data_IF_821810006769
#
_entry.id   IF_821810006769
#
_cell.length_a   1.000
_cell.length_b   1.000
_cell.length_c   1.000
_cell.angle_alpha   90.00
_cell.angle_beta   90.00
_cell.angle_gamma   90.00
#
_symmetry.space_group_name_H-M   'P 1'
#
loop_
_entity.id
_entity.type
_entity.pdbx_description
1 polymer ?
#
# COMPACT_ATOMS: atom_id res chain seq x y z
N UNK A 1 27.26 4.62 -24.33
CA UNK A 1 25.75 5.05 -23.75
C UNK A 1 25.09 4.19 -24.47
N UNK A 2 25.13 3.13 -25.06
CA UNK A 2 24.57 2.09 -25.76
C UNK A 2 23.65 1.15 -24.53
N UNK A 3 24.44 1.26 -23.34
CA UNK A 3 24.25 0.08 -22.32
C UNK A 3 22.94 0.65 -21.28
N UNK A 4 22.68 1.43 -21.39
CA UNK A 4 21.75 2.03 -20.36
C UNK A 4 20.28 1.36 -20.89
N UNK A 5 20.21 1.60 -22.25
CA UNK A 5 18.80 1.72 -22.91
C UNK A 5 17.95 -0.36 -22.60
N UNK A 6 18.71 -1.06 -22.82
CA UNK A 6 18.69 -2.05 -23.01
C UNK A 6 18.60 -2.64 -21.42
N UNK A 7 19.22 -2.34 -20.55
CA UNK A 7 19.12 -2.38 -19.20
C UNK A 7 17.24 -1.61 -18.78
N UNK A 8 16.90 -1.01 -18.81
CA UNK A 8 15.59 -0.72 -18.73
C UNK A 8 14.72 -1.61 -19.30
N UNK A 9 14.81 -1.54 -20.84
CA UNK A 9 13.81 -2.56 -21.56
C UNK A 9 13.79 -3.98 -21.14
N UNK A 10 14.81 -4.47 -20.74
CA UNK A 10 15.25 -5.63 -20.07
C UNK A 10 14.28 -5.66 -18.54
N UNK A 11 14.21 -4.82 -17.47
CA UNK A 11 13.82 -4.86 -16.69
C UNK A 11 12.07 -4.41 -17.00
N UNK A 12 11.89 -3.63 -17.76
CA UNK A 12 10.43 -3.68 -18.54
C UNK A 12 9.65 -4.86 -18.46
N UNK A 13 10.38 -5.57 -19.02
CA UNK A 13 9.95 -7.33 -19.34
C UNK A 13 9.79 -7.19 -18.28
N UNK A 14 10.34 -7.78 -17.89
CA UNK A 14 10.31 -8.73 -16.30
C UNK A 14 9.44 -8.38 -15.26
N UNK A 15 8.91 -6.72 -15.20
CA UNK A 15 8.04 -5.99 -14.56
C UNK A 15 6.74 -6.72 -15.19
N UNK A 16 6.32 -6.53 -16.99
CA UNK A 16 5.34 -7.38 -17.37
C UNK A 16 4.48 -8.16 -17.40
N UNK A 17 5.77 -9.38 -16.99
CA UNK A 17 5.56 -10.68 -16.73
C UNK A 17 5.09 -10.81 -15.69
N UNK A 18 6.45 -10.55 -14.58
CA UNK A 18 6.06 -10.53 -13.49
C UNK A 18 4.40 -10.12 -12.91
N UNK A 19 4.19 -8.90 -13.11
CA UNK A 19 2.47 -8.56 -13.29
C UNK A 19 1.41 -9.02 -13.77
N UNK A 20 1.58 -9.88 -15.23
CA UNK A 20 0.64 -11.07 -15.89
C UNK A 20 0.73 -11.82 -14.93
N UNK A 21 1.84 -12.56 -14.20
CA UNK A 21 1.71 -13.76 -13.71
C UNK A 21 0.61 -13.41 -12.23
N UNK A 22 0.82 -12.09 -11.30
CA UNK A 22 -0.27 -12.03 -10.22
C UNK A 22 -1.28 -11.87 -11.08
N UNK A 23 -1.70 -11.27 -12.18
CA UNK A 23 -3.12 -11.34 -12.33
C UNK A 23 -4.32 -12.32 -11.93
N UNK A 24 -4.02 -13.06 -12.04
CA UNK A 24 -5.08 -14.55 -11.59
C UNK A 24 -5.27 -14.01 -10.30
N UNK A 25 -4.01 -13.96 -9.14
CA UNK A 25 -3.86 -13.95 -7.73
C UNK A 25 -4.75 -12.64 -6.93
N UNK A 26 -4.52 -11.60 -7.93
CA UNK A 26 -4.91 -10.45 -7.82
C UNK A 26 -6.62 -10.20 -8.20
N UNK A 27 -6.91 -10.66 -9.34
CA UNK A 27 -8.55 -11.08 -9.61
C UNK A 27 -9.27 -11.80 -8.91
N UNK A 28 -8.37 -12.78 -7.87
CA UNK A 28 -9.85 -13.25 -6.83
C UNK A 28 -9.97 -12.37 -5.84
N UNK A 29 -8.70 -12.13 -5.48
CA UNK A 29 -9.07 -10.55 -4.25
C UNK A 29 -9.89 -9.85 -4.25
N UNK A 30 -10.06 -8.88 -5.91
CA UNK A 30 -10.70 -8.32 -6.07
C UNK A 30 -11.82 -8.80 -6.24
N UNK A 31 -12.47 -9.87 -7.28
CA UNK A 31 -14.05 -10.84 -7.04
C UNK A 31 -14.81 -10.96 -5.52
N UNK A 32 -13.65 -11.77 -4.91
CA UNK A 32 -14.01 -11.69 -3.47
C UNK A 32 -14.27 -10.26 -2.11
N UNK A 33 -13.41 -8.94 -2.63
CA UNK A 33 -13.58 -8.17 -2.00
C UNK A 33 -14.99 -7.62 -2.26
N UNK A 34 -15.59 -7.81 -3.75
CA UNK A 34 -16.30 -7.28 -4.54
C UNK A 34 -17.47 -7.71 -3.76
N UNK A 35 -17.69 -9.28 -3.77
CA UNK A 35 -18.50 -10.25 -3.12
C UNK A 35 -19.19 -9.54 -1.70
N UNK A 36 -17.94 -9.72 -0.62
CA UNK A 36 -18.22 -9.17 0.53
C UNK A 36 -18.48 -7.70 0.31
N UNK A 37 -18.23 -6.68 -0.66
CA UNK A 37 -18.95 -5.95 -0.33
C UNK A 37 -20.34 -5.44 -0.64
N UNK A 38 -20.88 -6.55 -1.99
CA UNK A 38 -22.01 -6.35 -2.09
C UNK A 38 -22.72 -7.13 -1.26
N UNK A 39 -22.59 -7.82 -0.14
CA UNK A 39 -23.03 -8.78 1.03
C UNK A 39 -23.23 -8.10 1.91
N UNK A 40 -22.52 -6.97 2.52
CA UNK A 40 -22.67 -6.39 3.11
C UNK A 40 -23.50 -4.73 3.01
N UNK A 41 -23.54 -4.61 1.94
CA UNK A 41 -24.29 -3.70 1.19
C UNK A 41 -26.13 -4.36 1.25
N UNK A 42 -26.15 -5.38 0.77
CA UNK A 42 -27.17 -5.95 1.02
C UNK A 42 -28.00 -6.42 2.58
N UNK A 43 -27.00 -6.80 3.60
CA UNK A 43 -26.76 -6.94 4.83
C UNK A 43 -27.77 -5.88 5.75
N UNK A 44 -27.32 -4.41 4.99
CA UNK A 44 -27.62 -2.95 6.15
C UNK A 44 -28.73 -3.00 4.64
N UNK A 45 -29.01 -3.19 3.94
CA UNK A 45 -30.33 -2.46 3.53
C UNK A 45 -31.60 -2.94 4.72
N UNK A 46 -32.22 -1.75 4.42
CA UNK A 46 -33.50 -1.47 5.29
C UNK A 46 -34.61 -1.34 4.43
N UNK A 47 -35.46 -1.52 4.75
CA UNK A 47 -36.18 -1.77 4.34
C UNK A 47 -37.33 0.19 4.40
N UNK A 48 -37.54 0.57 4.36
CA UNK A 48 -38.36 1.97 5.01
C UNK A 48 -39.46 1.94 4.62
N UNK A 49 -40.04 2.15 6.09
CA UNK A 49 -41.78 2.29 5.89
C UNK A 49 -42.83 3.58 5.50
N UNK A 50 -41.19 4.41 5.60
CA UNK A 50 -41.67 5.92 5.07
C UNK A 50 -41.88 6.00 3.75
N UNK A 51 -42.35 6.77 2.78
CA UNK A 51 -41.99 6.82 1.24
C UNK A 51 -43.20 7.24 0.44
N UNK A 52 -43.18 7.00 -0.77
CA UNK A 52 -44.50 7.62 -1.30
C UNK A 52 -45.77 6.38 -1.43
N UNK A 53 -47.25 6.65 -0.96
CA UNK A 53 -47.98 5.84 -0.77
C UNK A 53 -48.14 4.70 -1.63
N UNK A 54 -48.77 3.31 -1.77
CA UNK A 54 -48.98 2.39 -2.54
C UNK A 54 -50.55 2.69 -2.96
N UNK A 55 -50.85 2.86 -4.01
CA UNK A 55 -52.54 3.76 -4.29
C UNK A 55 -52.98 2.09 -3.99
N UNK A 56 -52.34 0.95 -4.27
CA UNK A 56 -52.91 -0.01 -4.63
C UNK A 56 -53.31 -0.86 -2.86
N UNK A 57 -52.28 -0.43 -2.33
CA UNK A 57 -52.59 -0.93 -0.40
C UNK A 57 -53.35 -0.02 -0.08
N UNK A 58 -53.77 1.24 -0.23
CA UNK A 58 -54.22 2.51 0.31
C UNK A 58 -55.94 2.11 0.98
N UNK A 59 -56.37 0.75 0.41
CA UNK A 59 -57.85 0.31 0.96
C UNK A 59 -57.53 -0.07 2.24
N UNK A 60 -56.14 -0.78 2.95
CA UNK A 60 -56.18 -1.31 3.93
C UNK A 60 -55.41 -0.66 4.83
N UNK A 61 -56.04 0.68 5.11
CA UNK A 61 -55.23 1.50 6.17
C UNK A 61 -55.90 1.11 7.23
N UNK A 62 -56.83 0.70 7.72
CA UNK A 62 -57.59 0.28 8.44
C UNK A 62 -56.98 -0.70 9.41
N UNK A 63 -56.55 -1.49 8.67
CA UNK A 63 -56.00 -2.76 8.87
C UNK A 63 -54.86 -2.96 8.98
N UNK A 64 -53.87 -2.41 8.06
CA UNK A 64 -52.77 -2.56 7.86
C UNK A 64 -51.80 -1.16 7.43
N UNK A 65 -50.29 -1.22 8.11
CA UNK A 65 -49.78 0.20 8.34
C UNK A 65 -49.02 -0.07 7.53
N UNK A 66 -48.85 -0.64 6.38
CA UNK A 66 -47.46 -1.09 5.27
C UNK A 66 -48.13 -0.65 4.36
N UNK A 67 -48.63 0.83 4.20
CA UNK A 67 -49.63 1.13 3.04
C UNK A 67 -48.39 2.30 2.07
N UNK A 68 -47.46 1.85 2.59
CA UNK A 68 -46.29 2.95 1.68
C UNK A 68 -45.60 1.91 0.55
N UNK A 69 -44.95 2.43 -0.06
CA UNK A 69 -44.12 1.40 -0.96
C UNK A 69 -42.29 1.03 -0.88
N UNK A 70 -42.08 0.15 -0.42
CA UNK A 70 -41.33 -0.80 0.15
C UNK A 70 -40.13 0.17 -0.20
N UNK A 71 -39.20 1.39 -0.21
CA UNK A 71 -37.66 2.24 -0.46
C UNK A 71 -37.29 0.90 0.05
N UNK A 72 -35.78 0.56 -0.79
CA UNK A 72 -34.81 -0.10 0.24
C UNK A 72 -33.79 0.85 0.24
N UNK A 73 -33.55 1.59 1.61
CA UNK A 73 -32.82 2.18 1.38
C UNK A 73 -31.48 1.96 1.88
N UNK A 74 -30.06 1.74 1.17
CA UNK A 74 -28.92 2.10 1.22
C UNK A 74 -28.11 2.87 1.81
N UNK A 75 -27.62 2.35 3.39
CA UNK A 75 -26.85 3.28 3.56
C UNK A 75 -25.28 3.39 2.70
N UNK A 76 -24.74 4.54 2.88
CA UNK A 76 -23.69 4.94 2.31
C UNK A 76 -22.48 3.75 3.08
N UNK A 77 -21.85 3.10 2.47
CA UNK A 77 -20.86 2.51 3.54
C UNK A 77 -19.17 3.13 3.76
N UNK A 78 -18.55 2.97 4.75
CA UNK A 78 -17.60 3.89 5.25
C UNK A 78 -16.70 3.62 4.28
N UNK A 79 -15.37 4.96 3.87
CA UNK A 79 -13.99 4.91 3.24
C UNK A 79 -13.45 4.31 4.00
N UNK A 80 -12.46 3.60 2.95
CA UNK A 80 -11.33 3.15 3.97
C UNK A 80 -10.51 3.40 2.81
N UNK A 81 -9.07 3.53 3.75
CA UNK A 81 -7.40 3.74 3.45
C UNK A 81 -6.74 2.51 3.69
N UNK A 82 -5.43 2.27 3.00
CA UNK A 82 -4.64 1.55 3.22
C UNK A 82 -3.32 2.14 3.67
N UNK A 83 -2.06 2.17 4.22
CA UNK A 83 -1.12 2.59 4.81
C UNK A 83 -0.33 1.39 5.24
N UNK A 84 0.69 0.98 4.02
CA UNK A 84 1.62 -0.25 4.50
C UNK A 84 3.03 0.33 4.48
N UNK A 85 3.61 0.28 5.88
CA UNK A 85 5.28 0.02 5.92
C UNK A 85 5.70 -1.21 6.13
N UNK A 86 6.94 -1.40 4.95
CA UNK A 86 7.92 -3.03 4.94
C UNK A 86 9.18 -2.48 5.71
N UNK A 87 9.03 -3.40 6.19
CA UNK A 87 10.90 -3.29 6.85
C UNK A 87 11.72 -3.55 6.40
N UNK A 88 12.37 -2.71 5.85
CA UNK A 88 14.04 -3.08 5.11
C UNK A 88 15.18 -2.64 6.16
N UNK A 89 15.04 -3.77 6.83
CA UNK A 89 15.89 -4.41 7.42
C UNK A 89 16.87 -5.56 6.79
N UNK A 90 17.77 -5.74 7.26
CA UNK A 90 19.09 -6.51 6.93
C UNK A 90 18.54 -8.35 7.46
N UNK A 91 18.04 -8.36 8.12
CA UNK A 91 16.90 -9.72 8.29
C UNK A 91 16.18 -10.53 7.65
N UNK A 92 15.44 -9.35 6.61
CA UNK A 92 14.62 -9.25 5.75
C UNK A 92 15.34 -9.84 4.42
N UNK A 93 16.92 -9.79 4.03
CA UNK A 93 17.28 -9.89 3.07
C UNK A 93 16.84 -11.43 1.91
N UNK A 94 16.65 -12.51 2.53
CA UNK A 94 16.45 -13.81 2.14
C UNK A 94 14.91 -13.55 1.51
N UNK A 95 13.81 -13.02 2.15
CA UNK A 95 12.14 -12.94 2.36
C UNK A 95 11.97 -11.55 1.77
N UNK A 96 12.82 -10.25 1.17
CA UNK A 96 12.33 -8.96 1.04
C UNK A 96 11.64 -8.81 -0.27
N UNK A 97 12.12 -9.88 -1.14
CA UNK A 97 11.29 -10.21 -2.71
C UNK A 97 10.30 -10.48 -3.05
N UNK A 98 9.80 -11.38 -1.91
CA UNK A 98 8.58 -12.42 -1.31
C UNK A 98 7.89 -11.20 -0.86
N UNK A 99 8.10 -10.48 0.18
CA UNK A 99 7.53 -9.37 0.84
C UNK A 99 7.06 -8.17 -0.16
N UNK A 100 8.36 -7.52 -0.76
CA UNK A 100 7.36 -6.90 -2.07
C UNK A 100 6.69 -7.55 -2.89
N UNK A 101 6.50 -8.17 -3.62
CA UNK A 101 5.66 -9.30 -4.64
C UNK A 101 4.14 -9.50 -3.37
N UNK A 102 4.11 -9.35 -2.18
CA UNK A 102 3.38 -9.41 -1.41
C UNK A 102 2.43 -7.52 -1.63
N UNK A 103 3.39 -7.12 -1.22
CA UNK A 103 2.97 -5.43 -1.39
C UNK A 103 2.85 -5.14 -3.27
N UNK A 104 3.24 -5.38 -4.17
CA UNK A 104 2.97 -5.47 -5.19
C UNK A 104 1.21 -5.94 -5.88
N UNK A 105 1.37 -7.05 -4.90
CA UNK A 105 -0.32 -7.50 -5.49
C UNK A 105 -1.19 -6.77 -4.62
N UNK A 106 -0.68 -6.21 -3.28
CA UNK A 106 -2.14 -5.14 -2.56
C UNK A 106 -1.76 -3.81 -2.96
N UNK A 107 -1.08 -3.16 -4.02
CA UNK A 107 -0.88 -1.82 -4.51
C UNK A 107 -1.41 -2.31 -5.67
N UNK A 108 -1.62 -3.23 -6.30
CA UNK A 108 -2.29 -3.28 -7.67
C UNK A 108 -3.99 -3.84 -7.66
N UNK A 109 -4.10 -4.45 -6.26
CA UNK A 109 -5.96 -4.84 -5.64
C UNK A 109 -6.07 -3.92 -5.33
N UNK A 110 -5.75 -2.74 -4.31
CA UNK A 110 -6.16 -1.58 -3.77
C UNK A 110 -6.66 -0.43 -5.20
N UNK A 111 -5.35 -0.54 -5.93
CA UNK A 111 -5.52 0.55 -7.59
C UNK A 111 -7.01 0.37 -8.21
N UNK A 112 -7.23 -1.44 -8.48
CA UNK A 112 -8.10 -2.23 -9.11
C UNK A 112 -9.78 -1.59 -8.14
N UNK A 113 -9.59 -1.77 -7.29
CA UNK A 113 -11.11 -1.83 -6.01
C UNK A 113 -11.15 -0.04 -5.88
N UNK A 114 -10.29 1.12 -6.08
CA UNK A 114 -10.53 1.98 -6.09
C UNK A 114 -10.40 2.16 -4.55
N UNK A 115 -9.62 1.62 -3.83
CA UNK A 115 -9.21 2.02 -2.26
C UNK A 115 -7.57 3.08 -2.70
N UNK A 116 -7.66 4.14 -1.77
CA UNK A 116 -6.61 4.86 -1.51
C UNK A 116 -5.61 4.15 -0.37
N UNK A 117 -4.53 3.95 -1.29
CA UNK A 117 -3.34 3.60 -0.42
C UNK A 117 -1.71 4.55 -0.66
N UNK A 118 -1.19 4.34 0.60
CA UNK A 118 0.34 4.50 0.09
C UNK A 118 1.55 3.59 0.75
N UNK A 119 2.33 3.11 0.47
CA UNK A 119 3.28 2.30 0.43
C UNK A 119 4.72 2.60 1.29
N UNK A 120 4.79 2.02 2.06
CA UNK A 120 6.52 2.79 2.86
C UNK A 120 7.31 1.64 2.51
N UNK A 121 8.89 1.97 2.90
CA UNK A 121 9.84 1.18 3.83
C UNK A 121 10.76 1.88 4.23
N UNK A 122 10.95 1.04 5.76
CA UNK A 122 11.38 1.90 6.68
C UNK A 122 12.94 1.32 6.95
N UNK A 123 13.81 1.92 7.16
CA UNK A 123 14.63 1.59 7.76
C UNK A 123 15.69 2.62 8.79
N UNK A 124 17.00 2.41 9.17
CA UNK A 124 17.99 2.73 9.75
C UNK A 124 19.45 2.53 8.98
N UNK A 125 19.54 3.47 7.67
CA UNK A 125 20.67 3.33 6.94
C UNK A 125 22.15 3.05 7.31
N UNK A 126 23.00 1.99 6.94
CA UNK A 126 24.48 1.80 7.33
C UNK A 126 24.76 2.58 6.11
N UNK A 127 24.48 3.02 5.01
CA UNK A 127 24.73 3.61 3.83
C UNK A 127 25.70 5.19 4.67
N UNK A 128 26.44 5.30 4.53
CA UNK A 128 27.78 6.52 4.97
C UNK A 128 27.84 7.15 3.50
N UNK A 129 26.59 7.97 2.64
CA UNK A 129 27.15 8.74 1.48
C UNK A 129 27.43 10.20 2.16
N UNK A 130 28.23 10.67 3.36
CA UNK A 130 28.51 11.30 3.97
C UNK A 130 29.81 11.17 4.74
N UNK A 131 30.33 10.73 4.21
CA UNK A 131 31.88 10.64 5.41
C UNK A 131 32.11 11.29 6.20
N UNK A 132 31.92 12.98 5.91
CA UNK A 132 32.64 14.24 6.39
C UNK A 132 31.59 14.91 7.06
N UNK A 133 30.01 14.51 7.96
CA UNK A 133 29.52 15.31 8.65
C UNK A 133 29.30 14.70 9.90
N UNK A 134 30.60 14.15 10.39
CA UNK A 134 30.31 13.73 11.97
C UNK A 134 30.45 15.17 12.81
N UNK A 135 29.60 15.86 12.58
CA UNK A 135 28.81 16.44 13.42
C UNK A 135 27.88 15.97 13.84
N UNK A 136 28.25 14.96 14.83
CA UNK A 136 27.27 13.93 15.99
C UNK A 136 27.43 14.83 17.05
N UNK A 137 26.48 15.93 16.85
CA UNK A 137 25.91 16.81 17.87
C UNK A 137 25.11 16.20 18.56
N UNK A 138 25.51 15.42 20.06
CA UNK A 138 24.78 14.77 20.79
C UNK A 138 23.98 15.83 20.60
N UNK A 139 22.42 15.68 20.27
CA UNK A 139 21.00 16.50 20.44
C UNK A 139 20.83 15.91 21.60
N UNK A 140 20.78 16.84 22.76
CA UNK A 140 19.90 16.57 23.70
C UNK A 140 18.91 16.94 23.87
N UNK A 141 18.06 15.67 23.79
CA UNK A 141 16.51 15.50 23.60
C UNK A 141 15.79 15.73 25.06
N UNK A 142 14.82 17.01 25.46
CA UNK A 142 14.25 17.14 26.39
C UNK A 142 13.32 16.32 26.54
N UNK A 143 12.64 16.01 27.80
CA UNK A 143 11.77 15.00 28.04
C UNK A 143 10.21 15.31 26.97
N UNK A 144 10.24 13.73 26.42
CA UNK A 144 9.07 14.34 25.66
C UNK A 144 9.45 14.48 24.49
N UNK A 145 11.05 14.63 24.12
CA UNK A 145 11.54 14.79 22.29
C UNK A 145 12.26 13.50 22.26
N UNK A 146 11.89 13.02 20.87
CA UNK A 146 12.20 11.70 20.20
C UNK A 146 13.37 12.32 18.98
N UNK A 147 14.76 11.49 19.12
CA UNK A 147 15.89 12.11 18.63
C UNK A 147 15.31 11.00 17.18
N UNK A 148 15.01 11.66 15.97
CA UNK A 148 14.68 10.90 14.59
C UNK A 148 15.74 10.44 13.92
N UNK A 149 16.65 11.76 14.27
CA UNK A 149 17.94 11.30 13.40
C UNK A 149 19.41 10.32 14.19
N UNK A 150 19.03 10.02 15.01
CA UNK A 150 19.97 8.86 15.68
C UNK A 150 19.73 7.56 14.81
N UNK A 151 20.76 7.05 14.15
CA UNK A 151 21.07 6.00 13.69
C UNK A 151 20.08 6.04 12.07
N UNK A 152 20.19 7.24 11.44
CA UNK A 152 20.21 7.68 10.08
C UNK A 152 18.91 6.83 9.92
N UNK A 153 17.67 7.29 10.61
CA UNK A 153 16.22 6.99 9.75
C UNK A 153 15.88 7.14 9.06
N UNK A 154 15.43 6.58 7.90
CA UNK A 154 14.28 6.80 6.72
C UNK A 154 13.33 5.68 6.64
N UNK A 155 12.34 6.43 5.78
CA UNK A 155 11.04 6.36 5.16
C UNK A 155 11.45 6.58 4.03
N UNK A 156 11.02 5.45 2.91
CA UNK A 156 10.89 5.60 1.47
C UNK A 156 9.52 5.10 1.13
N UNK A 157 8.88 6.30 0.32
CA UNK A 157 7.71 5.89 -0.31
C UNK A 157 7.59 5.13 -1.79
N UNK A 158 7.23 4.06 -1.79
CA UNK A 158 7.68 3.11 -2.62
C UNK A 158 6.40 3.07 -3.66
N UNK A 159 5.47 3.06 -3.57
CA UNK A 159 4.08 3.93 -4.47
C UNK A 159 3.13 4.41 -3.16
N UNK A 160 2.14 5.07 -4.20
CA UNK A 160 1.00 5.86 -3.75
C UNK A 160 -0.28 5.92 -4.80
N UNK A 161 -1.11 5.82 -4.15
CA UNK A 161 -2.81 6.28 -4.93
C UNK A 161 -2.70 7.77 -5.66
N UNK A 162 -1.63 8.31 -5.57
CA UNK A 162 -2.03 9.81 -5.58
C UNK A 162 -0.78 9.99 -7.06
N UNK A 163 -0.02 8.91 -7.16
CA UNK A 163 0.64 9.06 -8.24
C UNK A 163 -0.13 9.41 -9.79
N UNK A 164 -0.06 10.34 -10.68
CA UNK A 164 -0.59 9.87 -12.02
C UNK A 164 0.08 8.49 -12.60
N UNK A 165 -0.75 8.22 -13.52
CA UNK A 165 -0.79 6.96 -14.50
C UNK A 165 0.80 6.88 -14.84
N UNK A 166 1.93 7.82 -15.23
CA UNK A 166 2.91 7.70 -15.67
C UNK A 166 3.84 7.13 -14.23
N UNK A 167 3.50 7.76 -13.73
CA UNK A 167 4.41 8.27 -12.14
C UNK A 167 3.98 6.45 -11.56
N UNK A 168 2.57 6.38 -11.64
CA UNK A 168 2.27 4.96 -11.13
C UNK A 168 3.00 4.04 -11.29
N UNK A 169 3.05 3.65 -12.99
CA UNK A 169 3.38 2.76 -13.86
C UNK A 169 5.00 2.43 -13.60
N UNK A 170 6.03 3.77 -13.29
CA UNK A 170 7.50 3.65 -12.85
C UNK A 170 7.37 3.37 -11.90
N UNK A 171 6.37 3.46 -10.61
CA UNK A 171 6.34 3.20 -9.53
C UNK A 171 6.70 1.42 -9.24
N UNK A 172 5.78 0.88 -10.40
CA UNK A 172 5.72 -0.88 -10.02
C UNK A 172 6.89 -1.26 -11.03
N UNK A 173 7.44 -0.52 -12.30
CA UNK A 173 8.66 -0.89 -12.88
C UNK A 173 9.69 -1.25 -11.71
N UNK A 174 9.99 -0.02 -10.73
CA UNK A 174 11.04 0.08 -10.03
C UNK A 174 11.00 -1.21 -8.53
N UNK A 175 9.50 -1.17 -8.68
CA UNK A 175 9.48 -2.34 -7.37
C UNK A 175 9.70 -3.62 -7.85
N UNK A 176 9.41 -3.76 -9.16
CA UNK A 176 9.81 -5.20 -9.69
C UNK A 176 11.06 -5.62 -9.90
N UNK A 177 11.88 -4.40 -10.26
CA UNK A 177 13.36 -4.27 -10.57
C UNK A 177 13.74 -4.64 -9.09
N UNK A 178 13.32 -4.10 -7.81
CA UNK A 178 13.84 -4.59 -6.54
C UNK A 178 13.70 -5.92 -6.13
N UNK A 179 12.22 -6.10 -6.85
CA UNK A 179 12.08 -8.01 -6.55
C UNK A 179 12.97 -8.61 -7.14
N UNK A 180 13.43 -8.27 -8.57
CA UNK A 180 14.53 -9.02 -9.33
C UNK A 180 15.51 -9.16 -8.48
N UNK A 181 16.09 -8.25 -7.96
CA UNK A 181 17.74 -7.92 -7.80
C UNK A 181 17.56 -8.78 -6.20
N UNK A 182 16.50 -8.73 -4.92
CA UNK A 182 16.25 -9.42 -4.00
C UNK A 182 16.34 -11.01 -4.28
N UNK A 183 15.61 -11.31 -5.41
CA UNK A 183 15.26 -12.71 -5.76
C UNK A 183 17.08 -13.36 -6.81
N UNK A 184 17.71 -12.45 -7.39
CA UNK A 184 19.27 -12.76 -7.48
C UNK A 184 20.02 -13.08 -6.92
N UNK A 185 20.13 -12.41 -5.69
CA UNK A 185 20.77 -12.24 -4.47
C UNK A 185 20.23 -14.02 -4.00
N UNK A 186 18.90 -14.23 -4.02
CA UNK A 186 18.71 -15.52 -3.03
C UNK A 186 18.86 -17.28 -4.05
N UNK A 187 17.96 -17.91 -3.43
CA UNK A 187 17.84 -19.48 -4.33
C UNK A 187 17.50 -19.77 -4.79
N UNK A 188 16.41 -18.31 -5.59
CA UNK A 188 15.90 -18.05 -7.00
C UNK A 188 16.76 -17.59 -8.34
N UNK A 189 17.42 -18.68 -8.76
CA UNK A 189 18.46 -17.97 -9.84
C UNK A 189 17.06 -17.76 -10.94
N UNK A 190 16.74 -16.35 -11.29
CA UNK A 190 16.06 -15.86 -12.33
C UNK A 190 17.06 -16.09 -12.78
N UNK A 191 17.32 -16.30 -14.20
CA UNK A 191 17.69 -16.10 -15.44
C UNK A 191 18.01 -14.77 -16.01
N UNK A 192 18.52 -13.68 -15.95
CA UNK A 192 18.53 -12.06 -16.46
C UNK A 192 18.27 -11.30 -15.11
N UNK A 193 18.83 -11.65 -13.89
CA UNK A 193 19.29 -10.76 -12.87
C UNK A 193 19.77 -9.32 -13.51
N UNK A 194 19.23 -8.29 -13.53
CA UNK A 194 19.97 -7.07 -14.36
C UNK A 194 20.49 -6.63 -13.18
N UNK A 195 20.21 -6.28 -11.71
CA UNK A 195 20.96 -5.63 -10.75
C UNK A 195 21.79 -6.42 -9.86
N UNK A 196 22.50 -7.05 -10.66
CA UNK A 196 24.02 -7.44 -9.76
C UNK A 196 24.77 -6.64 -8.80
N UNK A 197 24.26 -5.62 -8.55
CA UNK A 197 25.44 -4.49 -7.83
C UNK A 197 24.29 -4.11 -6.36
N UNK A 198 24.74 -4.65 -5.31
CA UNK A 198 25.21 -4.50 -3.96
C UNK A 198 24.26 -3.66 -3.30
N UNK A 199 23.26 -4.44 -3.56
CA UNK A 199 21.69 -3.50 -2.93
C UNK A 199 22.38 -3.34 -0.93
N UNK A 200 23.23 -3.83 -0.33
CA UNK A 200 24.04 -3.94 0.73
C UNK A 200 24.54 -2.73 0.90
N UNK A 201 24.51 -2.25 -0.20
CA UNK A 201 25.54 -1.06 0.14
C UNK A 201 25.21 0.53 -0.20
N UNK A 202 24.55 0.10 -1.16
CA UNK A 202 23.61 1.76 -1.85
C UNK A 202 22.53 2.33 -0.92
N UNK A 203 22.22 3.33 -1.52
CA UNK A 203 21.04 4.39 -0.62
C UNK A 203 19.68 3.30 -0.62
N UNK A 204 18.93 2.25 -1.61
CA UNK A 204 18.44 1.34 -0.53
C UNK A 204 18.53 0.40 -0.31
N UNK A 205 20.22 -0.15 0.32
CA UNK A 205 20.68 -0.92 1.55
C UNK A 205 19.58 -1.09 2.24
N UNK A 206 19.48 -2.47 3.06
CA UNK A 206 19.39 -3.01 4.36
C UNK A 206 19.69 -2.70 5.22
N UNK A 207 18.97 -2.12 6.19
CA UNK A 207 19.45 -2.03 7.25
C UNK A 207 19.15 -2.20 8.98
N UNK A 208 18.76 -1.08 9.89
CA UNK A 208 18.26 -1.52 11.12
C UNK A 208 16.81 -1.67 10.68
N UNK A 209 16.13 -2.07 12.32
CA UNK A 209 14.48 -2.49 12.32
C UNK A 209 14.40 -0.97 13.52
N UNK A 210 14.04 0.29 12.79
CA UNK A 210 13.65 1.39 13.93
C UNK A 210 12.19 1.50 13.83
N UNK A 211 11.41 0.76 14.57
CA UNK A 211 9.95 -0.35 14.51
C UNK A 211 9.65 1.05 15.58
N UNK A 212 10.45 1.49 16.05
CA UNK A 212 9.93 2.67 17.77
C UNK A 212 9.51 3.90 16.44
N UNK A 213 10.70 4.24 16.15
CA UNK A 213 10.47 5.89 15.33
C UNK A 213 9.32 5.44 13.96
N UNK A 214 9.20 4.34 13.51
CA UNK A 214 8.16 4.19 12.46
C UNK A 214 6.93 4.24 13.09
N UNK A 215 6.88 3.50 14.44
CA UNK A 215 5.43 3.82 14.58
C UNK A 215 4.90 5.75 14.77
N UNK A 216 6.03 6.04 15.72
CA UNK A 216 5.95 7.39 15.92
C UNK A 216 5.96 8.14 15.03
N UNK A 217 6.39 8.49 13.77
CA UNK A 217 6.31 9.12 12.51
C UNK A 217 4.98 8.23 11.29
N UNK A 218 4.85 7.38 12.08
CA UNK A 218 3.43 6.57 11.17
C UNK A 218 2.30 7.62 11.32
N UNK A 219 1.90 8.06 12.64
CA UNK A 219 0.64 8.47 12.83
C UNK A 219 0.82 10.13 12.26
N UNK A 220 1.92 10.90 11.83
CA UNK A 220 1.54 12.25 10.95
C UNK A 220 1.08 11.73 9.67
N UNK A 221 2.04 10.46 9.35
CA UNK A 221 1.61 9.83 7.84
C UNK A 221 0.36 10.07 7.50
N UNK A 222 -0.47 8.45 8.74
CA UNK A 222 -1.64 8.52 8.45
C UNK A 222 -2.59 9.49 8.53
N UNK A 223 -2.40 10.67 9.58
CA UNK A 223 -3.10 11.40 9.59
C UNK A 223 -3.38 12.45 8.13
N UNK A 224 -2.30 12.79 7.72
CA UNK A 224 -1.91 13.44 6.65
C UNK A 224 -2.57 12.35 5.47
N UNK A 225 -2.59 11.28 5.23
CA UNK A 225 -3.15 10.67 4.06
C UNK A 225 -4.34 10.61 4.80
N UNK A 226 -5.54 10.33 5.56
CA UNK A 226 -6.35 10.74 5.97
C UNK A 226 -7.45 11.86 5.59
N UNK A 227 -6.64 12.97 5.79
CA UNK A 227 -7.03 14.18 5.22
C UNK A 227 -7.46 14.45 3.86
N UNK A 228 -6.29 14.09 3.36
CA UNK A 228 -5.72 14.25 1.66
C UNK A 228 -6.91 13.00 1.12
N UNK A 229 -6.71 11.72 1.55
CA UNK A 229 -8.03 11.39 0.93
C UNK A 229 -9.60 10.94 1.35
N UNK A 230 -9.82 11.85 2.48
CA UNK A 230 -11.06 11.68 3.16
C UNK A 230 -11.48 10.39 3.75
N UNK A 231 -10.68 9.96 3.95
CA UNK A 231 -11.30 8.22 4.31
C UNK A 231 -11.91 8.08 5.80
N UNK A 232 -12.54 7.17 6.04
CA UNK A 232 -13.21 7.04 7.29
C UNK A 232 -12.64 6.57 8.10
N UNK A 233 -12.08 5.15 7.77
CA UNK A 233 -10.92 3.96 8.20
C UNK A 233 -10.44 4.07 7.65
N UNK A 234 -8.81 3.83 8.04
CA UNK A 234 -7.40 3.85 7.54
C UNK A 234 -6.87 2.46 8.44
N UNK A 235 -6.45 1.52 7.69
CA UNK A 235 -5.63 -0.02 7.72
C UNK A 235 -4.36 0.54 7.99
N UNK A 236 -3.54 0.03 8.94
CA UNK A 236 -1.70 0.40 8.95
C UNK A 236 -1.65 -0.57 9.13
N UNK A 237 -0.35 -1.21 8.46
CA UNK A 237 0.33 -2.41 8.30
C UNK A 237 1.51 -2.21 8.10
N UNK A 238 2.14 -2.98 9.40
CA UNK A 238 3.63 -3.20 9.42
C UNK A 238 4.33 -4.13 9.25
#
# INVERSE_FOLDING_TARGET
VQHGTDAYGNVKKFADKLIREQRNAVGVMVKQFEMKKAADVNKRARIAKTGVLDTNSMYTYKYNDDIFRRNTVLPTGKNHGMVMFIDWSGSMQNRMGDTLLQMLNMVIFCKKVGIPFDAYGFTSSWYQGDRYNRDSKAYNTGAGEVELNSGRFSIMQLASSSMKGSEYNAALVNICALIDSFWGQGKRKYEGAIYRNNTAYGPLGLGGTPLDKTILVSRDIINGFVARNKVQICNAIF
#
